data_IF_820667748650
#
_entry.id   IF_820667748650
#
_cell.length_a   1.000
_cell.length_b   1.000
_cell.length_c   1.000
_cell.angle_alpha   90.00
_cell.angle_beta   90.00
_cell.angle_gamma   90.00
#
_symmetry.space_group_name_H-M   'P 1'
#
loop_
_entity.id
_entity.type
_entity.pdbx_description
1 polymer ?
#
# COMPACT_ATOMS: atom_id res chain seq x y z
N UNK A 1 -12.83 31.32 3.40
CA UNK A 1 -12.35 30.30 4.01
C UNK A 1 -11.03 29.53 3.24
N UNK A 2 -9.66 30.17 4.00
CA UNK A 2 -8.31 29.81 3.51
C UNK A 2 -8.31 28.54 3.21
N UNK A 3 -7.91 27.27 2.48
CA UNK A 3 -8.07 26.06 2.36
C UNK A 3 -6.95 25.44 2.98
N UNK A 4 -6.87 25.39 4.21
CA UNK A 4 -6.28 24.67 5.41
C UNK A 4 -5.41 23.43 4.97
N UNK A 5 -4.42 23.43 4.50
CA UNK A 5 -3.36 22.29 3.98
C UNK A 5 -3.52 20.87 4.97
N UNK A 6 -4.14 20.39 4.66
CA UNK A 6 -4.03 18.81 5.74
C UNK A 6 -3.36 17.81 4.47
N UNK A 7 -2.62 17.22 4.74
CA UNK A 7 -1.64 15.80 4.19
C UNK A 7 -2.79 14.88 4.57
N UNK A 8 -3.19 13.82 4.23
CA UNK A 8 -3.87 13.09 4.54
C UNK A 8 -3.13 11.61 5.15
N UNK A 9 -3.19 11.33 6.07
CA UNK A 9 -2.42 10.47 7.11
C UNK A 9 -1.67 9.11 6.16
N UNK A 10 -2.04 8.96 5.23
CA UNK A 10 -1.21 7.78 4.13
C UNK A 10 -0.61 8.38 3.35
N UNK A 11 -0.65 9.61 3.04
CA UNK A 11 0.45 10.19 2.10
C UNK A 11 1.64 10.48 3.02
N UNK A 12 1.39 11.07 4.30
CA UNK A 12 2.33 11.77 5.01
C UNK A 12 3.05 10.26 5.87
N UNK A 13 2.49 9.41 6.12
CA UNK A 13 3.45 8.01 6.28
C UNK A 13 4.09 7.08 4.90
N UNK A 14 3.68 7.64 3.48
CA UNK A 14 3.89 6.71 3.08
C UNK A 14 5.76 7.87 2.81
N UNK A 15 4.99 9.26 2.69
CA UNK A 15 6.81 9.99 2.25
C UNK A 15 7.73 9.86 3.05
N UNK A 16 6.96 9.83 4.96
CA UNK A 16 8.00 9.31 5.39
C UNK A 16 8.69 8.11 5.11
N UNK A 17 8.39 6.82 4.91
CA UNK A 17 8.63 5.78 5.16
C UNK A 17 9.90 5.59 3.41
N UNK A 18 9.22 6.71 2.47
CA UNK A 18 10.33 6.63 1.32
C UNK A 18 11.11 7.39 1.94
N UNK A 19 11.14 8.97 2.12
CA UNK A 19 12.50 9.08 2.73
C UNK A 19 13.61 9.06 3.95
N UNK A 20 13.06 7.82 4.54
CA UNK A 20 13.56 7.31 5.27
C UNK A 20 14.86 5.84 4.34
N UNK A 21 14.42 5.83 3.27
CA UNK A 21 14.84 4.81 2.11
C UNK A 21 15.45 5.08 1.23
N UNK A 22 14.86 6.41 0.47
CA UNK A 22 15.56 7.10 -0.11
C UNK A 22 16.75 8.26 0.75
N UNK A 23 17.87 7.79 1.25
CA UNK A 23 18.27 8.78 1.77
C UNK A 23 19.16 9.83 1.34
N UNK A 24 18.82 11.46 1.69
CA UNK A 24 19.22 12.86 1.07
C UNK A 24 20.38 12.82 0.65
N UNK A 25 21.66 12.17 1.45
CA UNK A 25 22.87 12.13 1.98
C UNK A 25 22.84 11.51 -0.26
N UNK A 26 22.21 10.83 -0.04
CA UNK A 26 22.43 9.81 -1.98
C UNK A 26 21.43 10.84 -2.70
N UNK A 27 21.01 11.87 -2.61
CA UNK A 27 20.71 12.95 -3.53
C UNK A 27 19.18 12.77 -3.86
N UNK A 28 18.34 11.85 -2.88
CA UNK A 28 16.89 12.05 -3.05
C UNK A 28 16.11 12.94 -2.21
N UNK A 29 14.89 13.23 -2.36
CA UNK A 29 13.99 14.32 -1.59
C UNK A 29 12.63 13.57 -1.94
N UNK A 30 11.84 13.73 -1.31
CA UNK A 30 10.29 13.59 -1.29
C UNK A 30 9.62 14.52 -1.32
N UNK A 31 8.91 14.79 -2.31
CA UNK A 31 8.28 16.44 -1.98
C UNK A 31 6.74 16.16 -2.23
N UNK A 32 6.01 16.56 -1.86
CA UNK A 32 4.06 16.76 -1.52
C UNK A 32 3.93 18.26 -2.31
N UNK A 33 3.45 17.90 -3.70
CA UNK A 33 2.59 18.48 -4.45
C UNK A 33 1.71 19.68 -3.67
N UNK A 34 2.18 21.12 -3.19
CA UNK A 34 1.31 21.90 -2.63
C UNK A 34 -0.11 22.30 -3.31
N UNK A 35 -0.03 21.80 -5.07
CA UNK A 35 -1.38 22.06 -5.68
C UNK A 35 -2.36 20.43 -5.92
N UNK A 36 -2.89 20.17 -5.62
CA UNK A 36 -3.85 18.72 -5.15
C UNK A 36 -4.89 19.35 -6.53
N UNK A 37 -4.72 20.03 -7.32
CA UNK A 37 -5.64 20.14 -8.65
C UNK A 37 -4.99 18.84 -9.85
N UNK A 38 -3.78 18.59 -9.33
CA UNK A 38 -3.05 17.98 -10.32
C UNK A 38 -3.86 16.27 -10.33
N UNK A 39 -4.80 16.22 -10.48
CA UNK A 39 -5.23 14.94 -10.50
C UNK A 39 -4.20 13.68 -10.48
N UNK A 40 -4.13 12.44 -9.50
CA UNK A 40 -3.76 11.56 -9.92
C UNK A 40 -1.67 11.62 -9.11
N UNK A 41 -1.59 12.69 -8.45
CA UNK A 41 -0.23 12.94 -8.44
C UNK A 41 -0.40 13.34 -6.81
N UNK A 42 0.37 12.24 -6.09
CA UNK A 42 0.19 12.55 -4.36
C UNK A 42 1.86 13.29 -4.10
N UNK A 43 2.42 12.44 -4.54
CA UNK A 43 4.19 12.63 -3.93
C UNK A 43 5.07 12.53 -5.62
N UNK A 44 6.12 13.47 -5.29
CA UNK A 44 6.93 13.39 -5.62
C UNK A 44 8.27 13.29 -5.30
N UNK A 45 9.23 12.06 -5.71
CA UNK A 45 10.64 12.08 -5.65
C UNK A 45 11.97 12.47 -6.97
N UNK A 46 12.37 13.05 -6.14
CA UNK A 46 13.16 13.52 -6.80
C UNK A 46 14.82 13.35 -6.83
N UNK A 47 15.75 13.40 -7.88
CA UNK A 47 17.25 12.80 -7.90
C UNK A 47 17.84 13.92 -8.35
N UNK A 48 19.02 14.11 -7.35
CA UNK A 48 19.46 15.75 -7.54
C UNK A 48 20.74 15.35 -8.53
N UNK A 49 21.05 13.81 -8.08
CA UNK A 49 22.59 13.34 -9.21
C UNK A 49 21.83 13.39 -11.18
N UNK A 50 20.67 12.87 -10.69
CA UNK A 50 20.17 12.39 -12.48
C UNK A 50 19.08 13.72 -12.73
N UNK A 51 19.19 14.41 -11.68
CA UNK A 51 17.83 15.28 -12.66
C UNK A 51 16.56 15.05 -12.38
N UNK A 52 16.06 13.81 -12.86
CA UNK A 52 15.09 13.33 -12.46
C UNK A 52 14.36 13.27 -11.56
N UNK A 53 13.18 13.23 -11.33
CA UNK A 53 11.27 13.00 -11.14
C UNK A 53 10.69 11.87 -11.24
N UNK A 54 10.58 10.64 -9.99
CA UNK A 54 9.57 10.03 -9.83
C UNK A 54 7.74 10.45 -9.54
N UNK A 55 7.17 10.67 -10.43
CA UNK A 55 5.34 10.86 -9.78
C UNK A 55 4.79 9.37 -9.10
N UNK A 56 3.96 9.49 -7.89
CA UNK A 56 3.71 8.33 -7.28
C UNK A 56 1.79 8.80 -6.61
N UNK A 57 1.28 8.19 -6.87
CA UNK A 57 -0.07 8.20 -6.65
C UNK A 57 -0.30 7.28 -5.54
N UNK A 58 -0.76 7.76 -4.25
CA UNK A 58 -0.87 6.98 -2.85
C UNK A 58 -2.50 6.41 -3.10
N UNK A 59 -2.74 5.51 -2.82
CA UNK A 59 -4.21 4.88 -2.49
C UNK A 59 -4.11 4.26 -1.33
N UNK A 60 -4.86 4.23 -0.55
CA UNK A 60 -5.21 4.30 1.18
C UNK A 60 -6.68 2.97 1.21
N UNK A 61 -6.49 2.19 1.67
CA UNK A 61 -7.42 1.08 2.51
C UNK A 61 -7.38 1.24 3.76
N UNK A 62 -7.99 0.44 4.82
CA UNK A 62 -8.74 0.17 5.95
C UNK A 62 -8.33 -1.43 5.92
N UNK A 63 -8.09 -2.05 7.04
CA UNK A 63 -8.10 -3.56 7.07
C UNK A 63 -9.25 -3.51 7.97
N UNK A 64 -10.07 -4.36 7.52
CA UNK A 64 -11.25 -4.83 8.33
C UNK A 64 -11.01 -6.65 9.07
N UNK A 65 -10.80 -5.93 10.35
CA UNK A 65 -10.98 -7.80 11.02
C UNK A 65 -12.30 -8.36 10.73
N UNK A 66 -12.01 -9.23 9.87
CA UNK A 66 -12.98 -10.34 9.53
C UNK A 66 -13.38 -11.11 10.51
N UNK A 67 -14.82 -11.07 11.14
CA UNK A 67 -15.31 -12.05 11.90
C UNK A 67 -14.66 -13.62 11.47
N UNK A 68 -14.48 -14.09 12.48
CA UNK A 68 -14.14 -15.02 11.91
C UNK A 68 -15.24 -15.93 11.45
N UNK A 69 -15.11 -16.32 10.55
CA UNK A 69 -16.72 -17.38 10.24
C UNK A 69 -16.89 -18.69 10.88
N UNK A 70 -18.12 -18.66 11.43
CA UNK A 70 -18.95 -19.76 12.25
C UNK A 70 -18.15 -20.80 11.81
N UNK A 71 -18.52 -21.40 10.52
CA UNK A 71 -17.82 -22.68 9.48
C UNK A 71 -16.13 -22.32 9.22
N UNK A 72 -15.08 -23.49 9.30
CA UNK A 72 -13.96 -23.08 8.90
C UNK A 72 -13.61 -24.17 7.50
N UNK A 73 -13.63 -23.46 6.28
CA UNK A 73 -13.48 -24.05 5.08
C UNK A 73 -11.98 -23.88 5.37
N UNK A 74 -11.17 -25.11 5.50
CA UNK A 74 -9.33 -25.27 5.87
C UNK A 74 -8.73 -24.37 5.20
N UNK A 75 -9.22 -23.89 3.89
CA UNK A 75 -8.42 -23.16 2.59
C UNK A 75 -8.01 -22.00 2.95
N UNK A 76 -7.08 -21.19 3.33
CA UNK A 76 -6.50 -19.56 3.16
C UNK A 76 -6.83 -18.81 4.24
N UNK A 77 -6.53 -18.75 5.43
CA UNK A 77 -6.86 -17.91 6.29
C UNK A 77 -6.21 -17.18 6.56
N UNK A 78 -6.13 -15.79 6.24
CA UNK A 78 -5.80 -14.88 6.67
C UNK A 78 -6.07 -13.91 7.81
N UNK A 79 -5.23 -13.08 8.87
CA UNK A 79 -5.87 -12.93 10.07
C UNK A 79 -6.06 -11.71 9.70
N UNK A 80 -5.90 -10.77 8.75
CA UNK A 80 -6.20 -9.41 8.14
C UNK A 80 -5.98 -9.24 6.84
N UNK A 81 -6.63 -8.59 6.15
CA UNK A 81 -7.44 -8.28 4.79
C UNK A 81 -7.04 -6.26 4.33
N UNK A 82 -6.77 -6.51 3.55
CA UNK A 82 -6.82 -4.82 3.09
C UNK A 82 -6.94 -4.80 1.61
N UNK A 83 -8.27 -3.73 1.60
CA UNK A 83 -9.52 -4.04 0.91
C UNK A 83 -9.30 -2.74 0.23
N UNK A 84 -9.46 -3.03 -1.34
CA UNK A 84 -9.42 -1.39 -1.90
C UNK A 84 -10.82 -1.45 -2.89
N UNK A 85 -11.62 -0.42 -3.10
CA UNK A 85 -12.76 -0.53 -3.88
C UNK A 85 -12.61 1.04 -4.88
N UNK A 86 -13.10 0.70 -5.75
CA UNK A 86 -13.61 1.68 -6.85
C UNK A 86 -11.79 2.15 -7.36
N UNK A 87 -11.16 1.36 -7.50
CA UNK A 87 -10.02 1.91 -7.71
C UNK A 87 -9.58 2.42 -9.41
N UNK A 88 -10.03 3.55 -9.70
CA UNK A 88 -9.32 4.38 -10.67
C UNK A 88 -8.33 4.52 -11.04
N UNK A 89 -7.93 3.80 -11.99
CA UNK A 89 -6.67 3.28 -12.49
C UNK A 89 -6.51 4.31 -14.14
N UNK A 90 -5.64 5.06 -14.49
CA UNK A 90 -5.31 5.74 -15.72
C UNK A 90 -4.07 5.73 -15.99
N UNK A 91 -3.76 4.70 -17.64
CA UNK A 91 -1.83 4.55 -17.45
C UNK A 91 -1.67 5.77 -17.77
N UNK A 92 -0.83 6.10 -17.66
CA UNK A 92 0.17 7.22 -17.31
C UNK A 92 0.41 8.38 -16.67
N UNK A 93 -0.66 8.25 -15.62
CA UNK A 93 -1.01 9.16 -14.79
C UNK A 93 -0.16 9.58 -13.82
N UNK A 94 0.99 8.57 -13.15
CA UNK A 94 2.04 8.01 -12.37
C UNK A 94 2.69 7.43 -12.44
N UNK A 95 4.37 7.56 -12.31
CA UNK A 95 5.01 6.19 -12.38
C UNK A 95 5.05 5.09 -11.59
N UNK A 96 4.11 5.82 -10.51
CA UNK A 96 4.46 4.55 -9.47
C UNK A 96 3.21 4.80 -9.18
N UNK A 97 2.56 3.73 -8.23
CA UNK A 97 1.63 2.96 -7.44
C UNK A 97 1.53 2.99 -6.20
N UNK A 98 1.77 3.28 -4.96
CA UNK A 98 1.73 3.19 -3.99
C UNK A 98 0.24 2.77 -3.45
N UNK A 99 -0.19 1.85 -2.59
CA UNK A 99 -1.00 0.74 -1.55
C UNK A 99 -0.69 0.86 -0.39
N UNK A 100 -1.35 1.96 0.15
CA UNK A 100 -1.22 1.89 1.76
C UNK A 100 -2.54 1.40 2.50
N UNK A 101 -2.09 0.10 3.39
CA UNK A 101 -2.99 -0.43 4.06
C UNK A 101 -2.38 -0.51 5.64
N UNK A 102 -3.58 0.21 6.71
CA UNK A 102 -3.64 0.17 8.23
C UNK A 102 -4.47 -0.79 8.89
N UNK A 103 -3.90 -1.29 9.40
CA UNK A 103 -4.53 -2.84 9.80
C UNK A 103 -3.85 -2.92 11.39
N UNK A 104 -4.55 -3.34 12.20
CA UNK A 104 -4.72 -3.64 14.27
C UNK A 104 -3.92 -4.72 13.92
N UNK A 105 -2.94 -4.97 14.59
CA UNK A 105 -2.29 -6.25 14.99
C UNK A 105 -3.09 -7.43 15.99
N UNK A 106 -3.59 -8.59 15.31
CA UNK A 106 -4.32 -9.45 15.86
C UNK A 106 -3.78 -9.84 17.17
N UNK A 107 -2.79 -9.73 18.00
CA UNK A 107 -1.69 -10.30 18.97
C UNK A 107 -2.73 -9.49 20.41
N UNK A 108 -3.21 -8.20 19.45
CA UNK A 108 -3.80 -7.40 20.93
C UNK A 108 -5.44 -7.95 20.88
N UNK A 109 -5.77 -8.45 20.08
CA UNK A 109 -7.56 -8.91 20.36
C UNK A 109 -7.81 -10.14 20.71
N UNK A 110 -6.41 -11.35 20.85
CA UNK A 110 -6.21 -12.49 21.46
C UNK A 110 -5.68 -12.30 22.82
N UNK A 111 -4.93 -11.82 23.63
CA UNK A 111 -4.60 -11.52 24.30
C UNK A 111 -5.20 -10.33 25.81
N UNK A 112 -5.54 -11.15 26.53
CA UNK A 112 -5.76 -10.55 27.98
C UNK A 112 -4.81 -9.23 27.69
N UNK A 113 -4.88 -8.08 27.77
CA UNK A 113 -4.32 -6.71 27.95
C UNK A 113 -3.61 -7.30 28.87
N UNK A 114 -2.27 -7.31 28.77
CA UNK A 114 -0.98 -7.42 29.55
C UNK A 114 -0.74 -5.79 30.35
N UNK A 115 -1.38 -5.19 30.94
CA UNK A 115 -1.30 -3.99 31.36
C UNK A 115 -0.28 -3.18 31.78
N UNK A 116 1.03 -3.81 32.01
CA UNK A 116 2.71 -3.59 32.13
C UNK A 116 3.23 -3.11 31.14
N UNK A 117 2.67 -2.94 29.91
CA UNK A 117 3.58 -2.61 28.72
C UNK A 117 3.02 -1.09 28.28
N UNK A 118 3.22 -0.03 28.84
CA UNK A 118 2.36 1.30 28.17
C UNK A 118 2.60 1.55 26.87
N UNK A 119 3.18 1.42 25.89
CA UNK A 119 3.33 1.98 24.28
C UNK A 119 3.11 0.57 23.38
N UNK A 120 2.39 0.28 23.60
CA UNK A 120 1.44 -1.13 22.40
C UNK A 120 1.28 -0.15 21.05
N UNK A 121 2.06 -0.08 19.83
CA UNK A 121 1.21 0.23 18.52
C UNK A 121 0.25 -0.49 18.24
N UNK A 122 -1.13 -0.35 18.45
CA UNK A 122 -2.25 -0.85 18.02
C UNK A 122 -2.45 -0.76 16.77
N UNK A 123 -2.16 -0.07 15.98
CA UNK A 123 -2.17 -0.06 14.22
C UNK A 123 -0.57 -0.19 13.75
N UNK A 124 -0.54 -0.39 13.02
CA UNK A 124 0.43 -1.32 12.15
C UNK A 124 0.11 -0.91 10.19
N UNK A 125 0.71 -0.47 9.46
CA UNK A 125 0.43 -0.72 8.25
C UNK A 125 1.60 -1.68 6.96
N UNK A 126 0.96 -1.72 5.78
CA UNK A 126 1.82 -2.60 4.80
C UNK A 126 1.48 -1.41 3.64
N UNK A 127 2.76 -1.23 3.30
CA UNK A 127 3.21 -0.57 1.88
C UNK A 127 3.16 -1.23 0.80
N UNK A 128 2.54 -1.73 -0.16
CA UNK A 128 3.29 -1.76 -1.68
C UNK A 128 3.75 -0.86 -2.71
N UNK A 129 4.23 -0.87 -3.31
CA UNK A 129 4.54 -0.19 -4.76
C UNK A 129 4.74 -0.90 -6.04
N UNK A 130 3.88 -0.59 -6.95
CA UNK A 130 3.91 -1.33 -7.98
C UNK A 130 4.37 -0.23 -9.07
N UNK A 131 5.22 -0.22 -10.13
CA UNK A 131 5.01 0.87 -11.37
C UNK A 131 3.55 1.02 -12.01
N UNK A 132 3.85 1.76 -12.99
CA UNK A 132 2.58 1.99 -14.18
C UNK A 132 2.48 0.98 -14.70
N UNK A 133 3.01 0.27 -15.53
CA UNK A 133 2.77 -0.71 -16.37
C UNK A 133 2.73 -2.68 -14.96
N UNK A 134 2.78 -2.30 -14.25
CA UNK A 134 2.68 -3.00 -13.04
C UNK A 134 1.22 -3.60 -12.49
N UNK A 135 0.86 -2.00 -12.30
CA UNK A 135 -0.56 -1.43 -11.94
C UNK A 135 -1.23 -1.94 -12.65
N UNK A 136 -1.29 -1.18 -14.41
CA UNK A 136 -2.23 -2.46 -15.62
C UNK A 136 -2.46 -3.54 -15.47
N UNK A 137 -1.06 -4.39 -15.17
CA UNK A 137 -1.64 -5.86 -15.07
C UNK A 137 -1.72 -6.01 -14.07
N UNK A 138 -1.47 -6.03 -13.19
CA UNK A 138 -2.54 -6.41 -11.43
C UNK A 138 -3.76 -6.22 -11.92
N UNK A 139 -4.43 -5.23 -11.96
CA UNK A 139 -5.63 -4.92 -12.60
C UNK A 139 -6.89 -5.28 -13.24
N UNK A 140 -6.02 -5.63 -14.50
CA UNK A 140 -6.52 -6.46 -15.70
C UNK A 140 -6.86 -8.14 -15.36
N UNK A 141 -5.99 -8.77 -14.35
CA UNK A 141 -6.47 -9.88 -13.74
C UNK A 141 -7.49 -10.27 -12.39
N UNK A 142 -7.87 -8.96 -12.20
CA UNK A 142 -8.76 -8.66 -11.51
C UNK A 142 -9.93 -9.37 -12.01
N UNK A 143 -10.34 -10.51 -11.43
CA UNK A 143 -11.78 -10.78 -11.99
C UNK A 143 -12.70 -11.73 -11.21
N UNK A 144 -14.46 -11.39 -11.45
CA UNK A 144 -15.41 -11.53 -10.70
C UNK A 144 -15.45 -13.17 -10.39
N UNK A 145 -15.72 -13.81 -9.47
CA UNK A 145 -15.96 -15.24 -10.02
C UNK A 145 -16.64 -15.97 -10.85
N UNK A 146 -17.55 -15.07 -12.00
CA UNK A 146 -17.88 -15.57 -13.18
C UNK A 146 -17.40 -14.78 -14.67
N UNK A 147 -15.58 -14.20 -14.39
CA UNK A 147 -14.99 -13.70 -14.64
C UNK A 147 -14.49 -12.68 -15.39
N UNK A 148 -16.14 -11.90 -15.49
CA UNK A 148 -15.97 -9.92 -15.27
C UNK A 148 -14.95 -9.42 -14.87
N UNK A 149 -14.22 -8.60 -15.27
CA UNK A 149 -13.61 -7.24 -14.42
C UNK A 149 -14.00 -6.94 -13.04
N UNK A 150 -13.11 -6.65 -12.29
CA UNK A 150 -13.55 -6.16 -11.20
C UNK A 150 -12.60 -5.07 -10.54
N UNK A 151 -13.62 -4.46 -10.19
CA UNK A 151 -12.63 -2.50 -9.46
C UNK A 151 -11.89 -3.12 -8.10
N UNK A 152 -12.82 -4.63 -7.30
CA UNK A 152 -12.79 -4.72 -6.11
C UNK A 152 -11.52 -5.54 -5.69
N UNK A 153 -10.53 -6.07 -4.89
CA UNK A 153 -9.31 -6.79 -4.59
C UNK A 153 -8.88 -6.56 -2.98
N UNK A 154 -8.78 -7.42 -2.57
CA UNK A 154 -8.11 -7.44 -1.22
C UNK A 154 -6.58 -8.04 -1.72
N UNK A 155 -5.36 -8.11 -0.43
CA UNK A 155 -4.29 -8.23 0.02
C UNK A 155 -4.80 -8.79 1.37
N UNK A 156 -4.41 -9.89 1.59
CA UNK A 156 -4.52 -11.14 2.76
C UNK A 156 -2.99 -11.02 3.24
N UNK A 157 -3.09 -11.46 4.64
CA UNK A 157 -1.99 -11.19 5.30
C UNK A 157 -1.68 -11.95 6.81
N UNK A 158 -0.89 -12.53 7.44
CA UNK A 158 -0.73 -12.96 8.76
C UNK A 158 0.43 -12.10 9.44
N UNK A 159 0.01 -11.66 11.02
CA UNK A 159 0.87 -10.58 11.49
C UNK A 159 1.80 -11.38 11.92
N UNK A 160 2.01 -12.60 11.65
CA UNK A 160 3.74 -13.66 12.10
C UNK A 160 4.48 -13.91 11.11
N UNK A 161 4.35 -13.19 10.14
CA UNK A 161 4.78 -13.39 8.37
C UNK A 161 4.97 -12.14 7.87
N UNK A 162 5.57 -12.25 7.46
CA UNK A 162 5.91 -11.03 5.88
C UNK A 162 5.40 -11.50 4.89
N UNK A 163 4.52 -12.49 4.54
CA UNK A 163 3.98 -12.70 3.60
C UNK A 163 2.92 -12.29 3.19
N UNK A 164 2.52 -11.27 2.02
CA UNK A 164 1.23 -10.62 1.49
C UNK A 164 0.76 -11.48 0.52
N UNK A 165 -0.52 -11.67 0.35
CA UNK A 165 -1.15 -12.53 -1.11
C UNK A 165 -2.06 -10.98 -1.47
N UNK A 166 -2.46 -11.18 -2.64
CA UNK A 166 -3.38 -10.85 -3.36
C UNK A 166 -5.02 -12.13 -3.53
N UNK A 167 -5.38 -12.17 -2.59
CA UNK A 167 -6.62 -12.60 -2.42
C UNK A 167 -7.95 -12.35 -3.32
N UNK A 168 -8.95 -11.63 -3.05
CA UNK A 168 -9.90 -11.04 -3.39
C UNK A 168 -9.81 -11.16 -5.06
N UNK A 169 -10.58 -11.42 -5.88
CA UNK A 169 -10.16 -11.04 -7.54
C UNK A 169 -9.34 -11.90 -8.25
N UNK A 170 -8.78 -13.28 -7.49
CA UNK A 170 -7.73 -14.40 -8.09
C UNK A 170 -8.76 -15.51 -7.85
N UNK A 171 -8.46 -16.54 -8.52
CA UNK A 171 -8.92 -17.83 -8.85
C UNK A 171 -8.10 -18.30 -7.03
N UNK A 172 -7.07 -18.63 -7.30
CA UNK A 172 -6.28 -18.95 -5.90
C UNK A 172 -5.56 -17.22 -5.11
N UNK A 173 -4.87 -16.84 -4.07
CA UNK A 173 -4.14 -16.36 -3.73
C UNK A 173 -2.28 -15.88 -4.18
N UNK A 174 -2.24 -14.83 -4.71
CA UNK A 174 -1.19 -14.96 -5.42
C UNK A 174 -0.29 -14.00 -4.56
N UNK A 175 1.12 -14.91 -4.34
CA UNK A 175 2.09 -14.46 -3.35
C UNK A 175 2.38 -12.61 -3.90
N UNK A 176 2.54 -12.11 -3.03
CA UNK A 176 2.42 -10.26 -3.41
C UNK A 176 4.20 -9.57 -2.39
N UNK A 177 4.85 -10.37 -2.11
CA UNK A 177 6.08 -10.02 -0.70
C UNK A 177 6.76 -9.03 -1.67
N UNK A 178 7.10 -9.44 -3.26
CA UNK A 178 8.20 -8.44 -4.05
C UNK A 178 7.61 -6.86 -4.14
N UNK A 179 6.41 -6.72 -3.92
CA UNK A 179 5.81 -5.82 -4.10
C UNK A 179 6.00 -4.74 -2.77
N UNK A 180 5.89 -5.08 -1.56
CA UNK A 180 6.53 -4.49 -0.40
C UNK A 180 8.00 -3.66 -0.87
N UNK A 181 7.52 -2.76 0.15
CA UNK A 181 8.55 -1.32 -0.20
C UNK A 181 9.74 -1.55 0.57
N UNK A 182 9.68 -2.59 1.49
CA UNK A 182 11.47 -2.90 1.63
C UNK A 182 12.13 -3.80 0.85
N UNK A 183 11.18 -4.08 -0.33
CA UNK A 183 11.78 -5.11 -1.48
C UNK A 183 11.44 -4.10 -3.18
N UNK A 184 10.94 -2.88 -2.88
CA UNK A 184 11.20 -2.40 -4.32
C UNK A 184 11.41 -0.81 -4.04
N UNK A 185 11.95 0.05 -3.11
CA UNK A 185 12.12 0.69 -2.93
C UNK A 185 13.98 1.16 -4.03
N UNK A 186 14.51 -0.46 -4.65
CA UNK A 186 15.46 -0.24 -5.59
C UNK A 186 14.55 0.03 -6.72
N UNK A 187 13.80 -0.08 -7.17
CA UNK A 187 12.72 0.07 -8.76
C UNK A 187 12.85 1.21 -8.29
N UNK A 188 12.14 2.30 -7.69
CA UNK A 188 12.33 3.45 -7.48
C UNK A 188 13.75 4.10 -8.12
N UNK A 189 14.91 3.90 -7.39
CA UNK A 189 16.22 4.14 -7.82
C UNK A 189 16.60 4.08 -8.54
N UNK A 190 16.55 2.74 -9.00
CA UNK A 190 16.67 2.77 -10.80
C UNK A 190 15.92 3.04 -11.73
N UNK A 191 14.65 3.87 -11.13
CA UNK A 191 13.98 4.66 -13.09
C UNK A 191 14.21 5.85 -12.36
N UNK A 192 15.41 6.61 -11.67
CA UNK A 192 15.48 7.73 -10.78
C UNK A 192 17.15 8.12 -11.41
N UNK A 193 17.76 6.82 -12.45
CA UNK A 193 19.31 6.93 -12.56
C UNK A 193 19.25 7.20 -14.31
#
# INVERSE_FOLDING_TARGET
MDAIFTLPYPEYVVATQLQKLLKKKEGYSVQIPLSRQQKGIDLLVYSSQSRKAASIQVKSSRAYIGKAPKRKSRKERFDNALWFRNFNYEKGIADFYILFGLYRKSDIINKRLDKSKKTRKWWDYKILIFSDKEMGKFLGRILTKQGEKESFFSFGFNDWSDEIFAARGFKRPKPCKKYLIENRITRIKNFLK
#
